data_IF_515458299214
#
_entry.id   IF_515458299214
#
_cell.length_a   1.000
_cell.length_b   1.000
_cell.length_c   1.000
_cell.angle_alpha   90.00
_cell.angle_beta   90.00
_cell.angle_gamma   90.00
#
_symmetry.space_group_name_H-M   'P 1'
#
loop_
_entity.id
_entity.type
_entity.pdbx_description
1 polymer ?
#
# COMPACT_ATOMS: atom_id res chain seq x y z
N UNK A 1 -2.32 6.02 -14.44
CA UNK A 1 -3.45 6.26 -14.01
C UNK A 1 -4.43 5.55 -13.19
N UNK A 2 -4.81 6.18 -12.36
CA UNK A 2 -5.87 4.94 -11.13
C UNK A 2 -7.46 6.08 -11.36
N UNK A 3 -8.76 4.96 -11.75
CA UNK A 3 -9.84 5.62 -11.89
C UNK A 3 -10.79 4.84 -10.69
N UNK A 4 -11.69 5.63 -10.66
CA UNK A 4 -13.44 5.05 -9.86
C UNK A 4 -14.13 4.63 -11.16
N UNK A 5 -14.75 4.13 -10.76
CA UNK A 5 -15.92 3.37 -11.36
C UNK A 5 -17.45 3.19 -9.93
N UNK A 6 -18.24 3.75 -10.77
CA UNK A 6 -19.38 3.10 -10.10
C UNK A 6 -19.79 1.78 -10.30
N UNK A 7 -20.40 1.28 -9.05
CA UNK A 7 -20.97 -0.35 -9.42
C UNK A 7 -21.40 -0.69 -10.84
N UNK A 8 -22.46 0.76 -11.08
CA UNK A 8 -23.02 0.24 -12.07
C UNK A 8 -22.59 0.71 -13.27
N UNK A 9 -21.18 0.99 -13.75
CA UNK A 9 -20.13 1.34 -15.14
C UNK A 9 -20.88 2.53 -15.34
N UNK A 10 -21.80 3.75 -15.08
CA UNK A 10 -21.97 4.37 -15.22
C UNK A 10 -21.01 6.09 -15.06
N UNK A 11 -20.69 6.02 -14.07
CA UNK A 11 -19.54 6.89 -13.87
C UNK A 11 -18.13 6.73 -13.34
N UNK A 12 -17.70 7.44 -14.40
CA UNK A 12 -15.78 6.78 -14.67
C UNK A 12 -15.14 8.37 -14.63
N UNK A 13 -14.39 8.23 -13.18
CA UNK A 13 -13.57 9.83 -12.94
C UNK A 13 -12.01 9.74 -12.92
N UNK A 14 -11.15 9.90 -13.25
CA UNK A 14 -9.54 9.93 -13.21
C UNK A 14 -9.70 10.24 -11.56
N UNK A 15 -8.97 9.89 -10.88
CA UNK A 15 -8.37 10.46 -9.48
C UNK A 15 -6.81 11.00 -9.54
N UNK A 16 -6.58 9.79 -9.87
CA UNK A 16 -4.67 9.94 -9.67
C UNK A 16 -4.42 9.52 -11.29
N UNK A 17 -3.54 10.69 -12.27
CA UNK A 17 -2.34 10.21 -13.12
C UNK A 17 -1.31 10.33 -13.49
N UNK A 18 -0.71 9.69 -13.76
CA UNK A 18 1.19 9.59 -13.83
C UNK A 18 1.31 11.16 -14.30
N UNK A 19 2.33 12.06 -13.62
CA UNK A 19 2.90 13.04 -14.33
C UNK A 19 4.38 12.70 -14.74
N UNK A 20 4.90 14.55 -14.87
CA UNK A 20 6.61 14.45 -14.87
C UNK A 20 7.06 14.29 -13.70
N UNK A 21 6.54 13.92 -12.40
CA UNK A 21 7.22 13.85 -11.36
C UNK A 21 7.07 12.39 -10.88
N UNK A 22 5.96 11.80 -11.17
CA UNK A 22 5.42 10.28 -10.44
C UNK A 22 4.72 9.68 -11.61
N UNK A 23 4.99 8.26 -11.25
CA UNK A 23 4.43 7.17 -12.47
C UNK A 23 3.63 6.16 -11.42
N UNK A 24 2.34 5.82 -11.58
CA UNK A 24 1.88 4.94 -10.97
C UNK A 24 2.35 3.45 -11.24
N UNK A 25 2.73 2.58 -10.35
CA UNK A 25 3.16 1.13 -10.78
C UNK A 25 1.98 0.26 -10.02
N UNK A 26 0.98 0.54 -9.31
CA UNK A 26 0.21 -0.49 -8.88
C UNK A 26 -0.06 0.04 -7.16
N UNK A 27 -0.31 -1.74 -7.16
CA UNK A 27 -0.98 -2.00 -5.81
C UNK A 27 -2.25 -0.88 -4.94
N UNK A 28 -3.07 -0.66 -5.45
CA UNK A 28 -4.28 0.12 -5.42
C UNK A 28 -5.50 -0.33 -4.06
N UNK A 29 -5.67 0.00 -2.63
CA UNK A 29 -6.02 -0.65 -1.55
C UNK A 29 -7.11 0.18 -0.92
N UNK A 30 -8.34 0.26 -0.77
CA UNK A 30 -9.32 1.10 0.05
C UNK A 30 -8.97 0.84 1.05
N UNK A 31 -8.98 1.90 2.33
CA UNK A 31 -9.16 2.54 3.62
C UNK A 31 -10.88 1.63 3.62
N UNK A 32 -10.63 0.43 4.71
CA UNK A 32 -11.62 0.22 5.53
C UNK A 32 -13.43 1.01 5.80
N UNK A 33 -13.34 2.57 5.83
CA UNK A 33 -13.97 3.40 5.72
C UNK A 33 -14.48 4.45 4.31
N UNK A 34 -13.92 3.46 3.46
CA UNK A 34 -14.29 3.93 1.84
C UNK A 34 -13.95 5.41 1.91
N UNK A 35 -12.97 6.12 2.37
CA UNK A 35 -12.95 7.26 2.37
C UNK A 35 -11.62 7.71 1.50
N UNK A 36 -10.25 6.90 1.65
CA UNK A 36 -8.92 6.52 1.05
C UNK A 36 -8.94 5.66 -0.01
N UNK A 37 -8.30 6.43 -1.24
CA UNK A 37 -7.62 5.13 -1.49
C UNK A 37 -5.89 5.36 -1.59
N UNK A 38 -5.22 4.11 -0.97
CA UNK A 38 -3.84 4.13 -1.05
C UNK A 38 -2.99 3.27 -2.14
N UNK A 39 -2.02 3.86 -2.64
CA UNK A 39 -1.41 3.66 -3.94
C UNK A 39 -0.15 3.47 -3.96
N UNK A 40 0.79 2.75 -4.89
CA UNK A 40 2.29 2.57 -4.87
C UNK A 40 2.56 3.52 -6.69
N UNK A 41 3.33 4.43 -6.09
CA UNK A 41 4.41 5.47 -7.37
C UNK A 41 5.47 5.25 -7.50
N UNK A 42 6.20 5.50 -8.31
CA UNK A 42 7.57 5.21 -8.56
C UNK A 42 7.73 7.36 -8.61
N UNK A 43 8.57 8.11 -7.72
CA UNK A 43 9.32 9.37 -8.10
C UNK A 43 10.50 9.22 -9.16
N UNK A 44 10.06 10.08 -10.38
CA UNK A 44 10.73 10.40 -11.46
C UNK A 44 12.07 11.37 -11.27
N UNK A 45 11.69 12.44 -10.52
CA UNK A 45 12.76 13.34 -10.29
C UNK A 45 13.63 13.11 -8.99
N UNK A 46 14.97 13.69 -8.95
CA UNK A 46 15.79 13.62 -8.35
C UNK A 46 15.45 12.66 -6.90
N UNK A 47 15.76 11.52 -7.36
CA UNK A 47 15.38 10.35 -6.26
C UNK A 47 16.27 9.29 -6.34
N UNK A 48 16.73 8.74 -5.33
CA UNK A 48 17.40 7.65 -4.95
C UNK A 48 16.81 6.96 -4.45
N UNK A 49 15.50 6.56 -3.61
CA UNK A 49 14.88 5.54 -3.68
C UNK A 49 13.37 6.21 -3.77
N UNK A 50 13.11 5.44 -5.19
CA UNK A 50 11.87 5.99 -5.80
C UNK A 50 10.83 5.14 -5.51
N UNK A 51 10.48 4.53 -4.99
CA UNK A 51 9.35 3.93 -4.34
C UNK A 51 8.72 4.60 -3.30
N UNK A 52 7.06 5.14 -2.96
CA UNK A 52 6.75 5.63 -2.52
C UNK A 52 4.96 5.56 -2.65
N UNK A 53 4.06 5.62 -1.48
CA UNK A 53 2.85 5.47 -1.25
C UNK A 53 2.07 6.49 -1.23
N UNK A 54 1.15 6.95 -2.47
CA UNK A 54 0.17 8.11 -1.79
C UNK A 54 -1.01 7.80 -1.19
N UNK A 55 -1.78 8.31 -0.84
CA UNK A 55 -3.12 8.11 0.12
C UNK A 55 -4.12 9.78 -1.03
N UNK A 56 -4.70 8.88 -1.71
CA UNK A 56 -6.00 10.26 -2.29
C UNK A 56 -6.90 9.94 -1.34
N UNK A 57 -7.26 10.88 -1.13
CA UNK A 57 -9.08 11.54 -0.75
C UNK A 57 -10.02 11.42 -1.44
N UNK A 58 -10.77 10.08 -1.30
CA UNK A 58 -12.28 10.28 -2.14
C UNK A 58 -13.08 11.90 -2.37
N UNK A 59 -13.35 12.02 -1.29
CA UNK A 59 -14.20 13.54 -1.21
C UNK A 59 -14.18 14.50 -1.90
N UNK A 60 -12.79 14.86 -2.24
CA UNK A 60 -12.26 16.11 -2.78
C UNK A 60 -10.95 15.45 -4.15
N UNK A 61 -10.20 14.21 -3.80
CA UNK A 61 -9.32 14.07 -4.73
C UNK A 61 -7.97 14.59 -4.59
N UNK A 62 -7.73 15.02 -3.35
CA UNK A 62 -6.69 15.11 -2.67
C UNK A 62 -5.69 14.15 -2.34
N UNK A 63 -4.50 14.51 -3.08
CA UNK A 63 -3.34 13.39 -2.96
C UNK A 63 -2.04 13.54 -1.81
N UNK A 64 -2.02 12.81 -0.97
CA UNK A 64 -0.84 12.99 -0.55
C UNK A 64 0.56 12.12 -0.29
N UNK A 65 1.32 11.83 -0.16
CA UNK A 65 2.50 11.04 -0.07
C UNK A 65 2.98 10.80 1.49
N UNK A 66 3.40 9.83 1.95
CA UNK A 66 3.53 9.13 3.04
C UNK A 66 5.13 9.72 3.16
N UNK A 67 5.11 10.14 4.30
CA UNK A 67 6.89 10.69 4.69
C UNK A 67 7.87 9.39 4.80
N UNK A 68 8.80 8.53 3.97
CA UNK A 68 9.31 7.68 4.28
C UNK A 68 10.55 7.71 5.07
N UNK A 69 10.46 6.73 6.05
CA UNK A 69 11.94 6.60 7.14
C UNK A 69 13.09 7.30 6.03
N UNK A 70 14.19 7.70 6.65
CA UNK A 70 15.63 8.06 5.91
C UNK A 70 15.94 7.10 4.81
N UNK A 71 16.15 7.34 4.04
CA UNK A 71 17.26 6.29 3.09
C UNK A 71 16.52 4.75 2.69
N UNK A 72 15.07 5.13 2.39
CA UNK A 72 13.98 3.64 2.14
C UNK A 72 13.32 4.43 1.50
N UNK A 73 12.59 3.54 0.19
CA UNK A 73 11.30 3.78 -0.36
C UNK A 73 10.36 2.56 0.49
N UNK A 74 8.85 2.96 0.14
CA UNK A 74 7.50 2.33 0.66
C UNK A 74 6.69 1.78 0.01
N UNK A 75 6.39 0.59 -0.07
CA UNK A 75 5.60 -0.19 -0.55
C UNK A 75 4.61 -1.68 0.07
N UNK A 76 3.45 -2.06 -0.58
CA UNK A 76 2.85 -3.00 -0.12
C UNK A 76 1.84 -2.41 1.21
N UNK A 77 1.14 -1.22 0.98
CA UNK A 77 0.08 -0.71 1.42
C UNK A 77 -0.61 -1.78 1.86
N UNK A 78 -1.32 -1.76 3.16
CA UNK A 78 -2.25 -2.35 3.83
C UNK A 78 -2.92 -1.63 4.79
N UNK A 79 -4.46 -1.77 5.00
CA UNK A 79 -5.10 -0.77 5.84
C UNK A 79 -4.82 -2.05 7.11
N UNK A 80 -5.44 -1.63 8.02
CA UNK A 80 -5.64 -2.00 9.61
C UNK A 80 -7.17 -1.92 9.50
N UNK A 81 -7.68 -2.60 10.48
CA UNK A 81 -9.04 -2.39 10.96
C UNK A 81 -9.74 -1.15 11.32
N UNK A 82 -8.72 -0.52 12.27
CA UNK A 82 -8.72 1.12 12.65
C UNK A 82 -8.40 2.24 11.52
N UNK A 83 -8.21 2.07 10.62
CA UNK A 83 -7.85 3.29 9.83
C UNK A 83 -6.35 3.49 9.44
N UNK A 84 -5.69 2.75 9.65
CA UNK A 84 -4.20 3.44 9.59
C UNK A 84 -3.42 2.18 8.74
N UNK A 85 -2.32 2.87 7.56
CA UNK A 85 -1.57 1.85 6.80
C UNK A 85 -0.08 1.38 7.23
N UNK A 86 -0.72 -0.04 7.11
CA UNK A 86 0.54 -0.66 7.46
C UNK A 86 1.41 -1.00 6.53
N UNK A 87 2.77 -0.45 5.87
CA UNK A 87 3.94 0.00 5.02
C UNK A 87 5.15 -0.77 4.81
N UNK A 88 5.44 -1.43 3.75
CA UNK A 88 6.90 -2.24 3.80
C UNK A 88 7.96 -0.84 3.38
N UNK A 89 9.19 -0.65 4.30
CA UNK A 89 9.83 0.08 4.21
C UNK A 89 11.15 -1.03 3.17
N UNK A 90 11.86 -0.26 2.11
CA UNK A 90 13.28 -0.96 1.89
C UNK A 90 14.56 -0.03 1.63
N UNK A 91 15.76 -0.59 2.15
CA UNK A 91 16.65 0.33 1.37
C UNK A 91 17.10 -0.59 0.39
N UNK A 92 18.88 -0.11 0.34
CA UNK A 92 19.53 -0.87 -0.97
C UNK A 92 19.83 -2.19 -0.59
N UNK A 93 19.67 -2.39 1.06
CA UNK A 93 19.74 -3.44 1.90
C UNK A 93 18.22 -4.45 1.78
N UNK A 94 18.09 -5.27 0.35
CA UNK A 94 16.58 -5.89 0.60
C UNK A 94 16.62 -7.02 2.03
N UNK A 95 17.77 -6.95 2.95
CA UNK A 95 17.42 -7.62 3.91
C UNK A 95 17.20 -7.12 5.27
N UNK A 96 16.96 -5.52 4.98
CA UNK A 96 16.54 -4.77 6.40
C UNK A 96 15.55 -4.33 6.24
N UNK A 97 14.78 -4.98 4.85
CA UNK A 97 13.10 -4.17 5.07
C UNK A 97 12.33 -4.46 6.16
N UNK A 98 11.58 -2.74 6.80
CA UNK A 98 10.86 -2.94 7.93
C UNK A 98 9.72 -2.69 7.44
N UNK A 99 8.97 -3.33 8.71
CA UNK A 99 7.30 -2.70 8.40
C UNK A 99 7.14 -1.15 9.06
N UNK A 100 6.39 -0.22 8.80
CA UNK A 100 5.71 1.10 9.24
C UNK A 100 4.59 1.20 9.27
N UNK A 101 4.21 1.98 10.24
CA UNK A 101 2.40 2.25 11.09
C UNK A 101 1.94 3.35 10.60
N UNK A 102 1.43 3.84 9.29
CA UNK A 102 1.16 5.18 9.26
C UNK A 102 -0.61 5.79 9.23
N UNK A 103 -0.03 7.25 9.79
CA UNK A 103 -2.01 7.80 9.84
C UNK A 103 -2.15 8.23 8.25
N UNK A 104 -3.22 8.72 8.62
CA UNK A 104 -3.68 9.16 6.80
C UNK A 104 -3.08 10.72 7.06
N UNK A 105 -2.23 11.06 8.16
CA UNK A 105 -1.57 12.47 8.07
C UNK A 105 -0.10 12.29 7.10
N UNK A 106 -0.05 11.03 6.71
CA UNK A 106 1.42 10.56 6.26
C UNK A 106 2.28 10.43 7.23
N UNK A 107 2.07 10.41 8.31
CA UNK A 107 2.88 10.00 9.90
C UNK A 107 2.91 8.52 10.07
N UNK A 108 5.03 8.24 9.89
CA UNK A 108 4.62 7.11 10.11
C UNK A 108 5.66 6.30 11.73
N UNK A 109 5.19 5.10 12.01
CA UNK A 109 6.11 4.93 13.13
C UNK A 109 6.36 3.44 12.87
N UNK A 110 7.90 3.00 13.34
CA UNK A 110 7.96 1.34 13.09
C UNK A 110 6.35 -0.02 13.50
N UNK A 111 6.37 -0.76 13.20
CA UNK A 111 5.38 -1.44 13.45
C UNK A 111 6.01 -2.34 14.36
N UNK A 112 4.89 -2.25 15.66
CA UNK A 112 5.48 -3.74 16.87
C UNK A 112 4.46 -4.29 16.77
N UNK A 113 4.94 -5.67 16.83
CA UNK A 113 3.87 -6.56 17.13
C UNK A 113 4.32 -7.65 15.73
N UNK A 114 3.55 -9.43 15.39
CA UNK A 114 3.29 -9.87 14.15
C UNK A 114 2.41 -9.17 12.89
N UNK A 115 3.19 -8.98 12.21
CA UNK A 115 2.29 -8.48 11.00
C UNK A 115 2.17 -9.39 9.88
N UNK A 116 0.99 -10.05 8.79
CA UNK A 116 1.20 -10.99 7.90
C UNK A 116 1.14 -9.67 6.49
N UNK A 117 2.13 -10.04 5.80
CA UNK A 117 1.91 -9.12 4.25
C UNK A 117 2.06 -10.19 3.51
N UNK A 118 0.87 -10.21 2.69
CA UNK A 118 0.29 -10.96 1.92
C UNK A 118 -0.09 -9.88 0.74
N UNK A 119 0.79 -10.51 -0.78
CA UNK A 119 0.70 -9.45 -1.58
C UNK A 119 -0.39 -9.81 -2.64
N UNK A 120 -1.43 -10.87 -2.10
CA UNK A 120 -2.39 -11.06 -3.30
C UNK A 120 -3.61 -10.20 -3.26
N UNK A 121 -4.94 -10.02 -3.54
CA UNK A 121 -5.71 -9.24 -4.07
C UNK A 121 -6.85 -10.01 -3.14
N UNK A 122 -7.01 -11.24 -3.19
CA UNK A 122 -7.78 -11.80 -2.75
C UNK A 122 -7.40 -11.86 -0.90
N UNK A 123 -6.47 -11.70 -0.32
CA UNK A 123 -6.59 -11.81 0.89
C UNK A 123 -6.00 -10.25 1.58
N UNK A 124 -6.57 -9.60 0.83
CA UNK A 124 -6.85 -8.57 0.80
C UNK A 124 -8.22 -8.06 0.87
N UNK A 125 -9.02 -8.76 0.55
CA UNK A 125 -10.46 -8.28 0.46
C UNK A 125 -11.06 -9.48 1.55
N UNK A 126 -10.57 -10.88 1.60
CA UNK A 126 -11.12 -11.66 2.38
C UNK A 126 -10.63 -12.07 3.79
N UNK A 127 -9.37 -11.20 4.30
CA UNK A 127 -8.83 -11.49 5.68
C UNK A 127 -8.46 -10.36 6.40
N UNK A 128 -9.94 -9.36 7.25
CA UNK A 128 -9.44 -8.91 8.38
C UNK A 128 -8.38 -9.80 9.24
N UNK A 129 -7.48 -9.09 9.17
CA UNK A 129 -6.44 -9.95 10.41
C UNK A 129 -7.24 -10.59 12.01
N UNK A 130 -6.35 -11.60 11.79
CA UNK A 130 -6.73 -12.28 13.25
C UNK A 130 -5.54 -12.72 14.19
N UNK A 131 -5.46 -12.01 15.02
CA UNK A 131 -4.19 -12.15 16.06
C UNK A 131 -3.46 -13.88 15.99
N UNK A 132 -2.28 -14.48 15.71
CA UNK A 132 -1.66 -15.67 15.80
C UNK A 132 -1.46 -16.49 15.01
N UNK A 133 -1.53 -16.08 13.98
CA UNK A 133 -1.13 -17.31 12.51
C UNK A 133 -0.10 -16.62 11.59
N UNK A 134 1.18 -17.59 11.66
CA UNK A 134 2.34 -17.18 10.45
C UNK A 134 2.52 -17.71 9.35
N UNK A 135 2.33 -17.03 8.37
CA UNK A 135 2.47 -17.25 6.65
C UNK A 135 3.32 -17.09 6.33
N UNK A 136 4.72 -18.04 6.01
CA UNK A 136 5.93 -17.19 5.51
C UNK A 136 6.07 -17.28 4.40
N UNK A 137 6.22 -16.58 3.45
CA UNK A 137 6.40 -16.65 1.78
C UNK A 137 7.74 -16.73 1.55
N UNK A 138 8.18 -18.28 1.39
CA UNK A 138 9.26 -18.33 0.89
C UNK A 138 9.59 -18.29 -1.05
N UNK A 139 10.59 -17.93 -0.95
CA UNK A 139 11.39 -17.17 -2.57
C UNK A 139 10.76 -17.68 -3.55
N UNK A 140 10.37 -19.24 -3.46
CA UNK A 140 10.08 -19.88 -4.77
C UNK A 140 8.70 -20.12 -4.68
N UNK A 141 7.32 -19.22 -3.98
CA UNK A 141 5.97 -20.15 -4.37
C UNK A 141 5.58 -19.43 -5.43
N UNK A 142 4.95 -19.70 -6.31
CA UNK A 142 4.06 -18.92 -7.31
C UNK A 142 3.07 -18.42 -6.92
N UNK A 143 2.46 -17.72 -7.94
CA UNK A 143 1.25 -16.87 -6.48
C UNK A 143 -0.07 -17.98 -6.32
N UNK A 144 0.13 -19.14 -6.99
CA UNK A 144 -1.54 -20.39 -6.94
C UNK A 144 -0.86 -20.99 -5.89
N UNK A 145 -0.44 -20.88 -4.95
CA UNK A 145 0.22 -21.94 -3.43
C UNK A 145 -0.89 -21.85 -2.65
N UNK A 146 -2.15 -20.99 -2.63
CA UNK A 146 -2.94 -20.68 -1.40
C UNK A 146 -4.21 -21.75 -1.07
N UNK A 147 -3.15 -23.13 -0.42
CA UNK A 147 -3.99 -23.45 0.28
C UNK A 147 -4.79 -23.55 1.98
N UNK A 148 -5.79 -23.06 1.98
CA UNK A 148 -5.92 -23.65 3.58
C UNK A 148 -6.20 -25.15 4.26
N UNK A 149 -5.55 -25.42 5.43
CA UNK A 149 -5.43 -26.04 6.17
C UNK A 149 -6.25 -25.72 7.69
#
# INVERSE_FOLDING_TARGET
KLYTITSDGADVRTLVADDDENTLVGQVVWSPDGQYLAFVADRLVDCQYCRQVGLVRLSDGDVSFLDPPPSSSLDLPRWTQDGRLLVTSFSDNLAEGAAYIYDTSGQGQPATGTYLLSSSHDGQKWSPWLPGTVWQVDRSARPDSYYSQ
#
